data_IF_202939898070
#
_entry.id   IF_202939898070
#
_cell.length_a   1.000
_cell.length_b   1.000
_cell.length_c   1.000
_cell.angle_alpha   90.00
_cell.angle_beta   90.00
_cell.angle_gamma   90.00
#
_symmetry.space_group_name_H-M   'P 1'
#
loop_
_entity.id
_entity.type
_entity.pdbx_description
1 polymer ?
#
# COMPACT_ATOMS: atom_id res chain seq x y z
N UNK A 1 11.08 44.28 -69.65
CA UNK A 1 11.08 44.63 -68.17
C UNK A 1 9.84 44.28 -67.37
N UNK A 2 9.55 43.04 -66.71
CA UNK A 2 9.21 42.81 -65.77
C UNK A 2 10.07 41.75 -64.38
N UNK A 3 10.19 42.66 -63.11
CA UNK A 3 11.00 41.73 -61.80
C UNK A 3 10.37 41.13 -61.14
N UNK A 4 10.61 40.45 -60.50
CA UNK A 4 9.93 39.48 -59.05
C UNK A 4 10.19 37.85 -59.25
N UNK A 5 10.21 37.72 -58.34
CA UNK A 5 11.56 36.75 -57.66
C UNK A 5 11.28 35.74 -56.62
N UNK A 6 12.19 34.87 -56.45
CA UNK A 6 12.26 34.21 -55.16
C UNK A 6 11.36 33.90 -54.73
N UNK A 7 10.97 32.79 -53.96
CA UNK A 7 11.29 32.17 -52.69
C UNK A 7 11.03 30.67 -52.66
N UNK A 8 12.15 29.70 -51.93
CA UNK A 8 11.55 28.19 -51.31
C UNK A 8 10.92 29.14 -49.75
N UNK A 9 9.54 27.85 -49.99
CA UNK A 9 9.62 27.07 -48.79
C UNK A 9 8.47 25.86 -48.88
N UNK A 10 9.51 25.07 -48.46
CA UNK A 10 8.67 23.64 -47.70
C UNK A 10 7.39 24.20 -46.71
N UNK A 11 5.86 23.37 -46.49
CA UNK A 11 5.61 23.20 -45.34
C UNK A 11 4.32 22.68 -45.57
N UNK A 12 3.98 21.48 -44.69
CA UNK A 12 2.62 20.88 -44.72
C UNK A 12 1.43 21.77 -44.11
N UNK A 13 0.41 20.90 -44.80
CA UNK A 13 -1.01 20.56 -43.41
C UNK A 13 -1.88 20.10 -44.62
N UNK A 14 -1.79 18.55 -44.40
CA UNK A 14 -2.84 17.47 -44.49
C UNK A 14 -3.93 18.23 -43.20
N UNK A 15 -5.28 18.06 -43.79
CA UNK A 15 -6.28 17.72 -43.18
C UNK A 15 -6.63 17.23 -41.86
N UNK A 16 -7.23 19.01 -41.20
CA UNK A 16 -8.08 18.76 -40.16
C UNK A 16 -9.59 18.53 -40.61
N UNK A 17 -9.89 17.46 -40.81
CA UNK A 17 -11.58 17.34 -40.50
C UNK A 17 -11.60 17.20 -39.51
N UNK A 18 -12.32 17.89 -38.76
CA UNK A 18 -13.30 17.94 -37.34
C UNK A 18 -14.11 16.58 -36.96
N UNK A 19 -13.91 15.78 -36.36
CA UNK A 19 -14.78 14.68 -36.34
C UNK A 19 -15.87 15.47 -34.83
N UNK A 20 -16.78 15.30 -34.91
CA UNK A 20 -17.67 15.34 -33.74
C UNK A 20 -17.16 15.32 -32.69
N UNK A 21 -17.08 15.87 -31.56
CA UNK A 21 -17.35 15.64 -29.89
C UNK A 21 -18.29 14.45 -29.82
N UNK A 22 -18.29 13.23 -30.51
CA UNK A 22 -19.23 12.10 -29.23
C UNK A 22 -18.43 12.21 -27.18
N UNK A 23 -19.71 13.18 -27.13
CA UNK A 23 -19.67 13.02 -25.49
C UNK A 23 -19.91 11.27 -25.36
N UNK A 24 -19.26 10.54 -25.23
CA UNK A 24 -19.14 9.77 -24.45
C UNK A 24 -19.53 10.33 -22.87
N UNK A 25 -20.54 10.19 -22.07
CA UNK A 25 -20.97 10.03 -21.06
C UNK A 25 -20.13 8.71 -20.27
N UNK A 26 -19.42 8.77 -19.82
CA UNK A 26 -18.61 8.08 -19.05
C UNK A 26 -19.64 7.53 -17.72
N UNK A 27 -20.40 6.32 -17.74
CA UNK A 27 -21.32 5.82 -16.50
C UNK A 27 -20.53 6.28 -15.25
N UNK A 28 -21.09 6.93 -14.47
CA UNK A 28 -20.50 7.46 -13.00
C UNK A 28 -20.06 6.25 -11.93
N UNK A 29 -19.76 5.08 -12.90
CA UNK A 29 -20.17 3.71 -12.29
C UNK A 29 -18.65 2.86 -11.60
N UNK A 30 -17.80 3.73 -11.80
CA UNK A 30 -16.25 3.62 -11.49
C UNK A 30 -15.97 4.36 -9.99
N UNK A 31 -17.28 4.34 -9.15
CA UNK A 31 -16.86 5.19 -7.46
C UNK A 31 -17.32 4.52 -6.69
N UNK A 32 -18.05 3.09 -6.79
CA UNK A 32 -17.90 1.74 -5.70
C UNK A 32 -16.27 0.99 -6.23
N UNK A 33 -15.19 1.33 -5.51
CA UNK A 33 -15.07 0.79 -4.62
C UNK A 33 -13.99 0.77 -3.93
N UNK A 34 -13.62 2.23 -3.01
CA UNK A 34 -12.77 2.21 -1.81
C UNK A 34 -13.75 2.11 -1.04
N UNK A 35 -13.33 0.80 -0.40
CA UNK A 35 -13.77 0.70 0.51
C UNK A 35 -13.69 1.20 2.14
N UNK A 36 -14.88 1.50 2.53
CA UNK A 36 -15.01 2.07 3.98
C UNK A 36 -13.66 1.71 4.55
N UNK A 37 -13.26 2.65 5.61
CA UNK A 37 -13.14 3.75 6.21
C UNK A 37 -12.70 2.59 7.81
N UNK A 38 -11.64 2.93 8.16
CA UNK A 38 -10.94 2.48 9.27
C UNK A 38 -10.17 1.24 9.22
N UNK A 39 -8.90 1.46 8.95
CA UNK A 39 -8.05 -0.04 9.30
C UNK A 39 -8.16 0.10 10.21
N UNK A 40 -8.23 -1.25 10.96
CA UNK A 40 -8.10 -2.06 11.74
C UNK A 40 -6.87 -2.52 11.90
N UNK A 41 -6.02 -2.92 13.47
CA UNK A 41 -5.24 -2.86 14.04
C UNK A 41 -4.65 -4.47 13.23
N UNK A 42 -5.48 -4.98 13.41
CA UNK A 42 -4.88 -6.32 12.95
C UNK A 42 -4.57 -6.23 10.70
N UNK A 43 -5.01 -5.45 10.40
CA UNK A 43 -4.95 -5.40 9.16
C UNK A 43 -3.54 -4.81 8.84
N UNK A 44 -3.09 -3.31 9.87
CA UNK A 44 -2.09 -3.08 9.90
C UNK A 44 -0.78 -3.30 10.22
N UNK A 45 -1.04 -4.51 11.17
CA UNK A 45 0.34 -5.40 11.51
C UNK A 45 0.08 -6.51 10.23
N UNK A 46 -0.60 -7.06 9.23
CA UNK A 46 -0.79 -7.57 8.64
C UNK A 46 -0.08 -7.66 7.47
N UNK A 47 -0.03 -6.42 7.15
CA UNK A 47 0.12 -5.46 6.01
C UNK A 47 1.90 -5.58 6.27
N UNK A 48 2.42 -4.84 7.62
CA UNK A 48 3.45 -4.82 8.13
C UNK A 48 4.20 -6.24 8.02
N UNK A 49 4.02 -7.11 8.41
CA UNK A 49 4.01 -8.73 8.37
C UNK A 49 4.27 -8.98 6.91
N UNK A 50 3.29 -8.60 5.86
CA UNK A 50 3.30 -8.54 4.12
C UNK A 50 4.89 -8.16 3.34
N UNK A 51 5.41 -7.02 4.15
CA UNK A 51 6.49 -5.98 3.44
C UNK A 51 7.36 -7.05 4.16
N UNK A 52 7.80 -8.09 5.21
CA UNK A 52 9.23 -8.48 5.50
C UNK A 52 9.42 -9.67 4.24
N UNK A 53 10.39 -9.55 3.67
CA UNK A 53 11.21 -10.51 2.70
C UNK A 53 11.03 -11.97 3.04
N UNK A 54 11.40 -11.76 4.21
CA UNK A 54 11.54 -13.45 5.07
C UNK A 54 10.17 -14.19 5.41
N UNK A 55 8.66 -13.10 5.33
CA UNK A 55 7.55 -13.79 5.30
C UNK A 55 6.93 -13.85 4.31
N UNK A 56 6.43 -15.33 4.11
CA UNK A 56 5.59 -15.25 2.62
C UNK A 56 4.20 -15.02 3.09
N UNK A 57 3.54 -13.52 2.28
CA UNK A 57 2.35 -13.23 2.79
C UNK A 57 0.99 -14.17 2.09
N UNK A 58 1.46 -14.78 1.44
CA UNK A 58 0.08 -16.67 1.45
C UNK A 58 0.06 -17.03 2.87
N UNK A 59 1.01 -16.88 3.27
CA UNK A 59 1.28 -17.52 4.80
C UNK A 59 0.62 -16.84 6.21
N UNK A 60 0.70 -15.62 5.89
CA UNK A 60 0.21 -14.57 7.33
C UNK A 60 -1.03 -14.93 6.97
N UNK A 61 -1.46 -15.25 8.44
CA UNK A 61 -3.11 -15.15 8.64
C UNK A 61 -2.88 -14.58 10.38
N UNK A 62 -4.26 -14.22 10.94
CA UNK A 62 -4.28 -13.50 11.69
C UNK A 62 -4.11 -14.24 13.42
N UNK A 63 -3.90 -15.65 13.33
CA UNK A 63 -3.67 -16.43 13.98
C UNK A 63 -2.53 -17.25 13.83
N UNK A 64 -1.44 -16.69 13.03
CA UNK A 64 0.12 -17.45 13.01
C UNK A 64 0.81 -16.99 13.90
N UNK A 65 2.07 -18.06 14.48
CA UNK A 65 2.84 -18.20 15.23
C UNK A 65 4.11 -16.97 14.25
N UNK A 66 4.77 -16.36 14.66
CA UNK A 66 5.64 -15.44 14.04
C UNK A 66 7.07 -16.70 13.89
N UNK A 67 7.20 -17.93 14.87
CA UNK A 67 8.07 -18.81 14.51
C UNK A 67 7.73 -19.75 14.60
N UNK A 68 6.56 -19.93 14.59
CA UNK A 68 6.04 -21.73 14.29
C UNK A 68 5.69 -22.14 12.83
N UNK A 69 4.72 -20.96 12.54
CA UNK A 69 3.95 -20.97 10.84
C UNK A 69 4.75 -19.98 10.01
N UNK A 70 5.63 -18.99 10.93
CA UNK A 70 6.07 -17.75 9.73
C UNK A 70 8.03 -18.72 9.67
N UNK A 71 8.17 -19.04 10.50
CA UNK A 71 9.50 -18.98 10.53
C UNK A 71 10.59 -18.64 11.10
N UNK A 72 10.21 -17.18 11.23
CA UNK A 72 10.84 -16.16 11.98
C UNK A 72 12.09 -16.84 13.10
N UNK A 73 12.97 -16.32 12.50
CA UNK A 73 14.28 -16.19 14.15
C UNK A 73 14.11 -15.44 15.24
N UNK A 74 14.60 -15.64 16.21
CA UNK A 74 14.47 -14.63 17.16
C UNK A 74 15.17 -13.14 16.82
N UNK A 75 15.78 -13.56 16.22
CA UNK A 75 16.09 -11.44 16.07
C UNK A 75 15.25 -11.02 14.67
N UNK A 76 14.39 -11.82 13.77
CA UNK A 76 13.67 -11.52 13.01
C UNK A 76 12.11 -10.70 13.55
N UNK A 77 11.75 -11.53 15.19
CA UNK A 77 10.80 -11.24 15.54
C UNK A 77 11.16 -10.15 16.16
N UNK A 78 12.12 -9.62 16.32
CA UNK A 78 12.42 -8.15 17.43
C UNK A 78 12.64 -6.95 16.07
N UNK A 79 12.75 -7.37 14.67
CA UNK A 79 12.52 -6.33 13.37
C UNK A 79 11.03 -6.18 13.66
N UNK A 80 10.37 -7.44 13.31
CA UNK A 80 8.62 -7.20 13.41
C UNK A 80 8.50 -6.15 14.15
N UNK A 81 8.65 -7.09 15.87
CA UNK A 81 8.19 -6.12 17.10
C UNK A 81 8.19 -3.82 16.69
N UNK A 82 9.53 -4.05 16.57
CA UNK A 82 10.14 -2.12 16.35
C UNK A 82 9.21 -2.22 14.99
N UNK A 83 9.33 -2.53 14.21
CA UNK A 83 8.29 -2.39 12.75
C UNK A 83 6.40 -1.83 13.40
N UNK A 84 6.27 -2.68 13.92
CA UNK A 84 5.28 -2.41 14.77
C UNK A 84 4.99 -1.21 16.14
N UNK A 85 5.97 -1.38 16.53
CA UNK A 85 6.13 -0.30 17.16
C UNK A 85 6.04 1.34 17.06
N UNK A 86 6.91 1.37 15.92
CA UNK A 86 7.05 2.45 15.20
C UNK A 86 5.81 3.03 14.23
N UNK A 87 5.00 1.90 13.68
CA UNK A 87 3.83 2.41 12.88
C UNK A 87 2.62 2.92 14.29
N UNK A 88 2.17 2.35 15.14
CA UNK A 88 1.25 2.65 16.57
C UNK A 88 2.12 3.44 17.24
N UNK A 89 3.57 4.52 17.03
CA UNK A 89 4.26 5.13 18.02
C UNK A 89 4.16 4.71 19.28
N UNK A 90 4.13 2.97 19.51
CA UNK A 90 4.44 2.68 20.76
C UNK A 90 5.74 2.26 21.23
N UNK A 91 5.51 1.94 22.97
CA UNK A 91 6.97 1.33 23.10
C UNK A 91 6.24 -0.18 23.86
N UNK A 92 6.79 -0.93 23.43
CA UNK A 92 6.56 -2.02 24.03
C UNK A 92 7.94 -3.06 24.94
N UNK A 93 7.52 -3.07 26.15
CA UNK A 93 9.02 -3.33 26.99
C UNK A 93 9.21 -5.09 26.48
N UNK A 94 10.77 -5.38 26.36
CA UNK A 94 11.17 -6.18 26.15
C UNK A 94 10.26 -7.91 26.56
N UNK A 95 10.09 -7.92 27.74
CA UNK A 95 9.63 -8.82 28.69
C UNK A 95 7.94 -9.28 27.87
N UNK A 96 7.33 -8.37 27.40
CA UNK A 96 6.02 -8.38 26.78
C UNK A 96 6.28 -8.74 25.15
N UNK A 97 7.37 -8.12 24.58
CA UNK A 97 7.46 -8.60 23.34
C UNK A 97 7.79 -10.24 23.07
N UNK A 98 8.88 -10.78 24.13
CA UNK A 98 8.87 -12.27 24.55
C UNK A 98 7.79 -13.01 24.22
N UNK A 99 6.73 -12.36 24.96
CA UNK A 99 4.90 -12.95 25.49
C UNK A 99 4.65 -13.01 24.17
N UNK A 100 4.79 -11.91 23.49
CA UNK A 100 3.82 -11.86 21.63
C UNK A 100 5.11 -12.71 20.74
N UNK A 101 3.96 -13.99 20.49
CA UNK A 101 4.32 -14.96 20.19
C UNK A 101 3.81 -15.26 18.64
N UNK A 102 2.30 -14.57 18.46
CA UNK A 102 1.13 -14.71 17.32
C UNK A 102 0.95 -13.01 17.14
N UNK A 103 0.24 -12.83 15.86
CA UNK A 103 -0.52 -11.82 15.09
C UNK A 103 -1.51 -11.39 16.23
N UNK A 104 -2.32 -12.32 16.48
CA UNK A 104 -3.78 -12.06 17.38
C UNK A 104 -2.81 -11.60 18.81
N UNK A 105 -1.81 -12.28 19.34
CA UNK A 105 -1.33 -11.45 20.31
C UNK A 105 -1.17 -9.94 20.29
N UNK A 106 -0.45 -9.97 18.88
CA UNK A 106 0.13 -8.37 19.13
C UNK A 106 -1.03 -7.83 19.03
N UNK A 107 -1.79 -7.86 17.96
CA UNK A 107 -3.30 -7.46 17.88
C UNK A 107 -4.31 -6.67 19.17
N UNK A 108 -4.30 -8.20 20.01
CA UNK A 108 -4.94 -7.41 21.14
C UNK A 108 -3.84 -6.68 21.91
N UNK A 109 -2.66 -6.99 22.20
CA UNK A 109 -1.87 -6.31 22.87
C UNK A 109 -1.76 -4.35 22.44
N UNK A 110 -1.85 -4.36 20.82
CA UNK A 110 -2.36 -3.10 20.41
C UNK A 110 -3.59 -2.49 20.91
N UNK A 111 -4.66 -3.22 20.43
CA UNK A 111 -5.83 -2.70 20.81
C UNK A 111 -5.85 -2.48 22.37
N UNK A 112 -5.30 -3.54 22.97
CA UNK A 112 -5.67 -2.71 24.55
C UNK A 112 -4.83 -1.31 24.95
N UNK A 113 -4.25 -0.90 24.57
CA UNK A 113 -3.39 0.50 24.57
C UNK A 113 -4.37 1.33 23.82
N UNK A 114 -5.26 2.57 24.62
CA UNK A 114 -5.69 3.67 24.21
C UNK A 114 -5.51 4.24 23.44
N UNK A 115 -4.34 4.12 23.33
CA UNK A 115 -2.98 5.56 22.82
C UNK A 115 -2.85 5.51 21.50
N UNK A 116 -3.43 4.30 20.72
CA UNK A 116 -3.27 3.76 19.35
C UNK A 116 -4.11 5.03 18.05
N UNK A 117 -3.69 5.93 18.20
CA UNK A 117 -4.14 6.31 17.18
C UNK A 117 -3.76 6.33 15.76
#
# INVERSE_FOLDING_TARGET
MVFYPRVILSAASKSAQRPLMTRIAMPAIMSRMYGSSSESVESRIVNILKGFDKVDPNKVTPQSNFIKDLGLDSLDTVEVVMAIEEEFSVEIPDKEADAIQSVQQAVEYISKREDAH
#
